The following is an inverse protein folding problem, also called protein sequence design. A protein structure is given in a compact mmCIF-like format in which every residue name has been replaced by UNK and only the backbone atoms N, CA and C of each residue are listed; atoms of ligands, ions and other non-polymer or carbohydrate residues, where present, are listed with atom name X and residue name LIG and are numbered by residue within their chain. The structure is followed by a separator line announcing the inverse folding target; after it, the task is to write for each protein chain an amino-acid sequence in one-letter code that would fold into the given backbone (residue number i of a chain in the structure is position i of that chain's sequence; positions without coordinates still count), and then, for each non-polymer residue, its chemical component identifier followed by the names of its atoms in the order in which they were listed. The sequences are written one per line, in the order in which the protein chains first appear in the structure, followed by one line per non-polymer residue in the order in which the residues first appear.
data_IF_586280554980
#
_entry.id   IF_586280554980
#
_cell.length_a   1.000
_cell.length_b   1.000
_cell.length_c   1.000
_cell.angle_alpha   90.00
_cell.angle_beta   90.00
_cell.angle_gamma   90.00
#
_symmetry.space_group_name_H-M   'P 1'
#
loop_
_entity.id
_entity.type
_entity.pdbx_description
1 polymer ?
#
# COMPACT_ATOMS: atom_id res chain seq x y z
N UNK A 1 -13.64 10.08 -12.02
CA UNK A 1 -12.56 9.41 -12.50
C UNK A 1 -12.20 9.73 -13.86
N UNK A 2 -11.17 10.02 -14.24
CA UNK A 2 -11.03 10.59 -15.38
C UNK A 2 -10.70 9.48 -16.56
N UNK A 3 -10.70 9.99 -17.70
CA UNK A 3 -10.74 8.55 -18.72
C UNK A 3 -9.25 7.94 -18.31
N UNK A 4 -8.96 6.35 -19.06
CA UNK A 4 -7.96 5.70 -19.09
C UNK A 4 -8.47 4.69 -20.20
N UNK A 5 -7.39 4.42 -20.83
CA UNK A 5 -7.12 2.85 -21.28
C UNK A 5 -7.12 2.19 -20.49
N UNK A 6 -6.53 1.81 -19.19
CA UNK A 6 -6.62 0.73 -17.83
C UNK A 6 -7.33 0.79 -16.58
N UNK A 7 -7.58 -0.02 -16.37
CA UNK A 7 -8.72 0.13 -14.96
C UNK A 7 -8.08 -1.08 -14.37
N UNK A 8 -8.24 -0.83 -12.85
CA UNK A 8 -7.81 -2.31 -12.30
C UNK A 8 -9.79 -2.56 -11.63
N UNK A 9 -10.00 -3.81 -12.60
CA UNK A 9 -10.87 -4.68 -11.75
C UNK A 9 -10.83 -5.83 -10.45
N UNK A 10 -11.31 -5.28 -9.45
CA UNK A 10 -11.11 -5.89 -7.81
C UNK A 10 -11.80 -6.51 -7.19
N UNK A 11 -12.09 -7.41 -6.95
CA UNK A 11 -12.45 -7.75 -5.40
C UNK A 11 -11.49 -8.53 -4.57
N UNK A 12 -11.35 -8.74 -3.34
CA UNK A 12 -10.37 -9.53 -2.45
C UNK A 12 -11.53 -10.35 -1.82
N UNK A 13 -10.78 -11.57 -2.26
CA UNK A 13 -11.44 -12.61 -1.66
C UNK A 13 -11.15 -12.53 0.21
N UNK A 14 -10.51 -11.83 0.70
CA UNK A 14 -9.90 -11.57 1.60
C UNK A 14 -10.87 -10.38 2.42
N UNK A 15 -11.16 -9.53 1.88
CA UNK A 15 -11.91 -8.33 2.31
C UNK A 15 -13.02 -8.56 2.06
N UNK A 16 -13.43 -9.52 2.78
CA UNK A 16 -15.46 -9.48 2.82
C UNK A 16 -16.40 -8.19 3.10
N UNK A 17 -15.49 -6.93 3.34
CA UNK A 17 -16.38 -5.96 3.46
C UNK A 17 -16.54 -4.97 2.01
N UNK A 18 -15.86 -5.91 1.43
CA UNK A 18 -15.22 -4.60 0.09
C UNK A 18 -15.11 -2.91 0.23
N UNK A 19 -14.69 -2.57 1.01
CA UNK A 19 -14.71 -1.11 1.33
C UNK A 19 -12.81 -0.67 1.95
N UNK A 20 -11.71 -2.19 2.37
CA UNK A 20 -11.19 -1.63 2.84
C UNK A 20 -9.82 -0.93 2.43
N UNK A 21 -9.67 -1.44 0.53
CA UNK A 21 -8.93 -0.40 -0.35
C UNK A 21 -9.77 0.44 -0.47
N UNK A 22 -11.32 1.17 -0.90
CA UNK A 22 -12.02 2.26 -0.92
C UNK A 22 -11.75 3.20 0.09
N UNK A 23 -11.37 2.55 1.46
CA UNK A 23 -11.57 3.40 2.80
C UNK A 23 -10.09 3.72 2.72
N UNK A 24 -8.93 3.21 2.65
CA UNK A 24 -7.13 3.48 2.53
C UNK A 24 -7.35 4.62 1.09
N UNK A 25 -7.59 4.27 0.21
CA UNK A 25 -7.81 5.53 -0.63
C UNK A 25 -8.50 6.46 -0.65
N UNK A 26 -9.43 6.60 0.02
CA UNK A 26 -10.45 7.71 0.46
C UNK A 26 -9.91 8.90 1.57
N UNK A 27 -9.24 7.86 2.55
CA UNK A 27 -8.32 8.68 3.85
C UNK A 27 -7.19 8.55 3.36
N UNK A 28 -6.36 8.89 1.97
CA UNK A 28 -5.22 9.14 1.72
C UNK A 28 -5.69 10.69 1.04
N UNK A 29 -6.82 10.61 -0.14
CA UNK A 29 -7.47 11.74 -0.55
C UNK A 29 -7.60 12.64 0.40
N UNK A 30 -8.14 12.43 1.38
CA UNK A 30 -8.91 13.37 2.51
C UNK A 30 -7.33 14.03 3.28
N UNK A 31 -6.34 13.55 3.45
CA UNK A 31 -5.24 13.75 3.82
C UNK A 31 -4.73 14.83 2.74
N UNK A 32 -5.19 15.04 1.50
CA UNK A 32 -4.42 15.99 0.08
C UNK A 32 -3.47 15.40 -0.95
N UNK A 33 -3.23 13.83 -0.51
CA UNK A 33 -3.25 13.03 -1.15
C UNK A 33 -3.83 12.96 -2.58
N UNK A 34 -2.72 12.04 -3.89
CA UNK A 34 -3.43 11.45 -4.82
C UNK A 34 -3.71 10.01 -4.09
N UNK A 35 -4.86 9.13 -4.32
CA UNK A 35 -5.30 7.66 -4.52
C UNK A 35 -5.90 7.61 -5.82
N UNK A 36 -6.02 6.17 -5.86
CA UNK A 36 -6.75 5.47 -6.74
C UNK A 36 -8.76 5.73 -6.52
N UNK A 37 -9.41 6.54 -7.31
CA UNK A 37 -10.60 6.55 -7.15
C UNK A 37 -11.22 5.41 -7.55
N UNK A 38 -12.35 4.60 -6.71
CA UNK A 38 -12.98 3.71 -7.27
C UNK A 38 -14.57 3.81 -7.71
N UNK A 39 -15.12 2.85 -8.06
CA UNK A 39 -16.61 2.64 -8.10
C UNK A 39 -16.56 1.69 -7.98
N UNK A 40 -17.97 0.62 -7.68
CA UNK A 40 -18.83 -0.03 -7.13
C UNK A 40 -19.54 -0.89 -8.22
N UNK A 41 -19.22 -2.23 -9.17
CA UNK A 41 -20.24 -2.11 -9.95
C UNK A 41 -20.86 -3.82 -9.73
N UNK A 42 -21.50 -4.31 -10.14
CA UNK A 42 -21.83 -5.46 -9.88
C UNK A 42 -21.24 -6.46 -11.68
N UNK A 43 -20.51 -7.13 -11.53
CA UNK A 43 -19.91 -7.75 -12.44
C UNK A 43 -20.89 -8.93 -13.09
N UNK A 44 -21.58 -8.79 -14.37
CA UNK A 44 -22.39 -10.13 -15.05
C UNK A 44 -21.06 -10.49 -16.54
N UNK A 45 -21.47 -11.45 -16.80
CA UNK A 45 -20.68 -12.12 -17.93
C UNK A 45 -22.33 -13.06 -18.84
N UNK A 46 -22.07 -12.53 -19.44
CA UNK A 46 -23.78 -13.37 -20.72
C UNK A 46 -24.83 -12.95 -19.48
N UNK A 47 -25.66 -14.31 -19.22
CA UNK A 47 -26.14 -14.75 -18.36
C UNK A 47 -25.81 -14.43 -17.04
N UNK A 48 -24.57 -14.79 -16.98
CA UNK A 48 -23.91 -15.23 -15.29
C UNK A 48 -23.74 -14.26 -14.54
N UNK A 49 -24.09 -14.34 -13.30
CA UNK A 49 -23.97 -13.13 -12.45
C UNK A 49 -22.55 -13.89 -11.77
N UNK A 50 -21.35 -12.49 -11.22
CA UNK A 50 -20.24 -12.69 -10.60
C UNK A 50 -20.20 -12.13 -9.34
N UNK A 51 -21.12 -11.16 -8.84
CA UNK A 51 -21.35 -10.18 -7.81
C UNK A 51 -20.75 -9.11 -8.03
N UNK A 52 -20.41 -8.34 -6.83
CA UNK A 52 -20.00 -7.25 -6.20
C UNK A 52 -18.23 -6.99 -6.17
N UNK A 53 -18.02 -5.82 -7.15
CA UNK A 53 -16.80 -5.48 -7.43
C UNK A 53 -16.48 -4.16 -7.31
N UNK A 54 -15.17 -3.71 -7.53
CA UNK A 54 -14.81 -2.15 -7.71
C UNK A 54 -13.93 -2.17 -8.86
N UNK A 55 -14.52 -1.16 -9.77
CA UNK A 55 -13.31 -0.77 -11.05
C UNK A 55 -12.66 0.66 -9.87
N UNK A 56 -11.52 0.52 -9.91
CA UNK A 56 -10.42 1.37 -10.01
C UNK A 56 -9.43 1.66 -10.61
N UNK A 57 -8.64 3.50 -10.82
CA UNK A 57 -7.30 3.95 -10.75
C UNK A 57 -6.30 2.81 -10.92
N UNK A 58 -5.75 2.69 -12.14
CA UNK A 58 -4.18 1.89 -11.68
C UNK A 58 -3.58 3.41 -11.30
N UNK A 59 -2.05 2.71 -10.47
CA UNK A 59 -0.94 3.63 -10.12
C UNK A 59 -0.06 4.28 -11.44
N UNK A 60 -0.34 5.08 -11.94
CA UNK A 60 0.57 5.31 -13.07
C UNK A 60 0.41 6.96 -13.57
N UNK A 61 1.23 7.63 -13.80
CA UNK A 61 0.99 9.12 -14.07
C UNK A 61 0.22 8.57 -15.63
N UNK A 62 -0.49 10.21 -15.38
CA UNK A 62 -1.89 9.80 -16.39
C UNK A 62 -2.56 11.45 -16.11
N UNK A 63 -2.70 12.39 -17.41
CA UNK A 63 -3.36 13.50 -16.83
C UNK A 63 -4.72 13.26 -16.14
N UNK A 64 -5.05 14.03 -15.21
CA UNK A 64 -6.33 13.97 -14.61
C UNK A 64 -6.25 12.80 -13.27
N UNK A 65 -5.09 12.36 -13.29
CA UNK A 65 -4.83 10.98 -12.31
C UNK A 65 -3.55 11.51 -11.42
N UNK A 66 -3.10 10.51 -11.05
CA UNK A 66 -1.73 11.16 -10.28
C UNK A 66 -0.20 12.14 -11.94
N UNK A 67 -0.37 13.08 -11.59
CA UNK A 67 0.42 13.96 -12.79
C UNK A 67 1.42 13.76 -12.66
N UNK A 68 2.20 13.54 -14.08
CA UNK A 68 3.53 13.59 -14.03
C UNK A 68 4.14 15.29 -14.00
N UNK A 69 5.22 15.42 -13.19
CA UNK A 69 5.75 16.38 -12.96
C UNK A 69 5.99 17.18 -14.53
N UNK A 70 6.14 18.80 -14.54
CA UNK A 70 6.12 19.63 -15.39
C UNK A 70 7.48 19.24 -16.71
N UNK A 71 7.31 19.09 -17.56
CA UNK A 71 8.92 18.88 -18.28
C UNK A 71 10.60 19.50 -17.95
N UNK A 72 11.19 18.73 -17.93
CA UNK A 72 12.50 19.90 -17.72
C UNK A 72 12.79 19.66 -16.55
N UNK A 73 12.35 19.66 -15.75
CA UNK A 73 12.50 19.27 -14.03
C UNK A 73 13.70 18.38 -13.70
N UNK A 74 13.77 17.40 -14.24
CA UNK A 74 14.82 16.28 -14.03
C UNK A 74 14.11 14.65 -13.03
N UNK A 75 12.77 15.33 -12.98
CA UNK A 75 11.37 14.08 -12.21
C UNK A 75 11.09 13.44 -12.99
N UNK A 76 10.00 13.23 -12.07
CA UNK A 76 8.49 12.08 -13.15
C UNK A 76 9.23 10.66 -12.87
N UNK A 77 9.98 10.35 -12.25
CA UNK A 77 10.02 8.76 -11.65
C UNK A 77 9.42 8.67 -10.72
N UNK A 78 8.66 7.29 -11.46
CA UNK A 78 7.24 6.26 -10.13
C UNK A 78 8.31 5.00 -9.94
N UNK A 79 8.10 4.86 -8.65
CA UNK A 79 9.04 3.83 -8.08
C UNK A 79 8.15 3.08 -7.55
N UNK A 80 8.05 1.77 -7.37
CA UNK A 80 7.15 0.91 -6.69
C UNK A 80 8.15 -0.23 -5.12
N UNK A 81 7.85 0.42 -4.07
CA UNK A 81 8.50 -0.76 -2.94
C UNK A 81 7.55 -1.70 -2.50
N UNK A 82 8.28 -2.92 -3.69
CA UNK A 82 7.33 -4.63 -3.25
C UNK A 82 8.69 -5.40 -3.77
N UNK A 83 8.09 -6.49 -3.78
CA UNK A 83 8.74 -7.80 -4.04
C UNK A 83 10.04 -7.77 -5.97
N UNK A 84 10.93 -7.39 -6.27
CA UNK A 84 11.54 -7.94 -7.32
C UNK A 84 10.79 -8.69 -8.50
N UNK A 85 10.06 -8.21 -9.20
CA UNK A 85 9.21 -8.69 -10.67
C UNK A 85 10.39 -9.13 -11.82
N UNK A 86 10.44 -10.28 -12.06
CA UNK A 86 11.46 -10.37 -13.34
C UNK A 86 10.98 -9.52 -14.32
N UNK A 87 12.26 -9.12 -14.79
CA UNK A 87 12.02 -8.06 -16.35
C UNK A 87 12.00 -6.96 -15.78
N UNK A 88 11.51 -6.24 -14.50
CA UNK A 88 11.55 -4.78 -13.68
C UNK A 88 13.02 -4.52 -13.49
N UNK A 89 13.34 -3.66 -13.62
CA UNK A 89 14.04 -2.85 -13.02
C UNK A 89 14.00 -2.05 -11.60
N UNK A 90 14.98 -3.03 -10.92
CA UNK A 90 15.31 -2.08 -9.19
C UNK A 90 16.35 -1.76 -9.00
N UNK A 91 16.28 -0.82 -7.93
CA UNK A 91 17.31 -0.71 -7.16
C UNK A 91 17.55 -0.81 -5.32
N UNK A 92 18.20 -1.47 -4.96
CA UNK A 92 18.45 -1.78 -3.34
C UNK A 92 19.05 -0.84 -2.83
N UNK A 93 18.19 -0.34 -1.61
CA UNK A 93 19.39 0.88 -0.76
C UNK A 93 19.83 0.40 0.50
N UNK A 94 21.48 0.81 0.24
CA UNK A 94 22.69 0.22 0.88
C UNK A 94 22.08 -0.11 2.25
N UNK A 95 21.56 0.42 3.44
CA UNK A 95 22.04 0.51 4.28
C UNK A 95 20.51 -0.60 4.93
N UNK A 96 19.37 -0.54 4.76
CA UNK A 96 17.96 -1.16 4.90
C UNK A 96 17.80 -2.43 4.02
N UNK A 97 17.95 -2.16 3.04
CA UNK A 97 18.09 -3.08 2.03
C UNK A 97 16.53 -3.36 1.20
N UNK A 98 16.28 -1.90 1.28
CA UNK A 98 14.62 -1.20 0.61
C UNK A 98 14.62 -1.88 -0.58
N UNK A 99 14.04 -2.20 -1.38
CA UNK A 99 13.78 -2.79 -3.11
C UNK A 99 12.63 -1.53 -3.75
N UNK A 100 13.54 -0.71 -4.54
CA UNK A 100 12.35 0.02 -5.09
C UNK A 100 12.84 -0.15 -6.46
N UNK A 101 11.22 -0.65 -6.93
CA UNK A 101 11.65 -1.67 -8.40
C UNK A 101 10.76 0.35 -9.25
N UNK A 102 11.17 0.76 -10.75
CA UNK A 102 10.69 1.28 -11.29
C UNK A 102 9.88 0.67 -12.26
N UNK A 103 8.28 1.46 -11.55
CA UNK A 103 7.01 1.50 -12.53
C UNK A 103 7.28 2.45 -13.64
N UNK A 104 7.86 3.68 -13.70
CA UNK A 104 7.96 4.67 -14.51
C UNK A 104 9.14 5.36 -14.60
N UNK A 105 9.85 5.24 -15.59
CA UNK A 105 9.63 4.81 -17.19
C UNK A 105 9.47 3.82 -17.60
N UNK A 106 8.78 3.19 -18.58
CA UNK A 106 9.23 1.73 -18.32
C UNK A 106 10.69 1.55 -19.37
N UNK A 107 11.28 2.99 -19.95
CA UNK A 107 12.67 2.04 -20.39
C UNK A 107 13.63 3.11 -19.77
N UNK A 108 13.97 3.02 -18.56
CA UNK A 108 15.04 3.51 -17.87
C UNK A 108 16.17 3.39 -18.27
N UNK A 109 17.12 4.52 -18.21
CA UNK A 109 17.92 4.48 -18.95
C UNK A 109 19.11 4.26 -17.62
N UNK A 110 20.41 3.70 -17.92
CA UNK A 110 21.55 3.81 -17.16
C UNK A 110 21.50 4.75 -15.88
N UNK A 111 21.67 6.07 -16.55
CA UNK A 111 21.92 7.70 -15.92
C UNK A 111 20.71 7.46 -14.65
N UNK A 112 19.56 7.33 -15.30
CA UNK A 112 18.30 7.83 -14.58
C UNK A 112 18.19 6.08 -13.24
N UNK A 113 18.83 5.21 -13.40
CA UNK A 113 18.94 4.36 -12.41
C UNK A 113 20.17 4.39 -11.63
N UNK A 114 21.33 4.74 -12.19
CA UNK A 114 22.32 5.71 -11.00
C UNK A 114 21.93 6.84 -9.83
N UNK A 115 20.92 7.92 -10.92
CA UNK A 115 20.50 8.65 -10.27
C UNK A 115 19.34 8.13 -9.01
N UNK A 116 18.56 7.16 -9.39
CA UNK A 116 17.81 6.48 -8.30
C UNK A 116 18.31 5.78 -7.15
N UNK A 117 19.39 5.03 -7.48
CA UNK A 117 20.14 4.60 -6.30
C UNK A 117 20.99 5.41 -5.62
N UNK A 118 21.44 6.44 -6.01
CA UNK A 118 22.14 7.87 -5.31
C UNK A 118 21.25 8.70 -4.23
N UNK A 119 19.59 8.51 -4.88
CA UNK A 119 19.12 9.44 -3.98
C UNK A 119 18.57 7.82 -3.20
N UNK A 120 18.11 7.26 -3.44
CA UNK A 120 17.41 6.13 -2.45
C UNK A 120 18.67 5.81 -1.08
N UNK A 121 19.96 5.83 -2.00
CA UNK A 121 21.01 5.59 -0.65
C UNK A 121 21.58 6.42 0.28
N UNK A 122 20.80 7.67 -0.31
CA UNK A 122 21.24 9.05 0.78
C UNK A 122 19.87 8.97 1.94
N UNK A 123 18.93 8.80 1.29
CA UNK A 123 17.68 8.83 1.89
C UNK A 123 17.46 7.66 3.10
N UNK A 124 18.33 6.62 2.49
CA UNK A 124 18.44 5.29 3.42
C UNK A 124 19.57 5.82 4.67
N UNK A 125 20.62 6.46 4.09
CA UNK A 125 22.18 6.76 4.78
C UNK A 125 21.30 7.87 6.20
N UNK A 126 20.72 8.74 5.10
CA UNK A 126 20.36 10.03 6.41
C UNK A 126 19.19 9.57 6.88
N UNK A 127 17.99 8.57 7.29
CA UNK A 127 17.70 7.88 7.53
C UNK A 127 17.76 7.51 9.08
N UNK A 128 18.94 6.47 8.71
CA UNK A 128 19.73 5.63 9.82
C UNK A 128 20.59 6.78 10.67
N UNK A 129 20.97 7.69 9.93
CA UNK A 129 22.03 8.63 10.80
C UNK A 129 21.04 9.67 11.73
N UNK A 130 19.60 9.52 11.24
CA UNK A 130 18.82 10.62 12.01
C UNK A 130 18.33 10.04 13.24
N UNK A 131 18.51 8.75 13.17
CA UNK A 131 17.91 8.28 14.53
C UNK A 131 19.19 8.39 15.90
N UNK A 132 20.09 8.53 15.51
CA UNK A 132 21.30 9.57 16.64
C UNK A 132 21.73 10.52 16.62
N UNK A 133 21.77 11.37 15.16
CA UNK A 133 22.06 12.91 15.33
C UNK A 133 20.93 13.46 14.92
N UNK A 134 20.52 14.54 15.70
CA UNK A 134 19.68 15.63 15.41
C UNK A 134 20.43 16.76 13.63
N UNK A 135 21.55 16.76 13.63
CA UNK A 135 22.23 17.35 12.52
C UNK A 135 21.71 16.40 11.14
N UNK A 136 21.68 15.48 11.65
CA UNK A 136 21.82 14.26 10.46
C UNK A 136 19.91 14.18 10.16
N UNK A 137 19.54 14.28 11.06
CA UNK A 137 17.88 14.43 11.26
C UNK A 137 17.09 16.34 10.66
N UNK A 138 18.27 17.03 10.89
CA UNK A 138 17.40 18.49 9.39
C UNK A 138 17.58 17.95 8.13
N UNK A 139 18.43 17.36 7.95
CA UNK A 139 19.40 17.25 6.40
C UNK A 139 18.47 16.20 5.50
N UNK A 140 17.67 15.34 6.16
CA UNK A 140 16.96 14.48 5.75
C UNK A 140 15.36 15.13 4.61
N UNK A 141 15.26 16.39 5.15
CA UNK A 141 14.12 17.08 4.61
C UNK A 141 14.64 17.70 3.00
N UNK A 142 15.88 17.49 2.92
CA UNK A 142 16.60 17.87 1.73
C UNK A 142 16.17 16.80 0.75
N UNK A 143 16.37 15.77 1.32
CA UNK A 143 15.94 14.47 0.06
C UNK A 143 14.96 13.82 0.14
N UNK A 144 13.59 13.75 1.34
CA UNK A 144 12.73 13.70 1.38
C UNK A 144 11.60 14.25 1.74
N UNK A 145 10.46 13.87 0.93
CA UNK A 145 9.41 15.21 1.36
C UNK A 145 8.29 14.58 2.38
N UNK A 146 8.70 15.58 3.90
CA UNK A 146 8.32 15.01 4.87
C UNK A 146 6.33 15.04 4.97
N UNK A 147 5.93 15.72 4.02
CA UNK A 147 4.66 16.06 3.61
C UNK A 147 3.83 14.77 3.03
N UNK A 148 4.63 14.72 2.08
CA UNK A 148 3.82 13.25 1.50
C UNK A 148 3.95 11.96 2.62
N UNK A 149 5.26 11.92 2.95
CA UNK A 149 5.43 10.69 3.79
C UNK A 149 4.71 10.80 4.89
N UNK A 150 4.44 11.59 5.91
CA UNK A 150 4.14 12.08 6.84
C UNK A 150 2.33 11.50 6.58
N UNK A 151 1.77 12.10 5.74
CA UNK A 151 0.30 11.90 4.87
C UNK A 151 0.33 9.99 5.39
N UNK A 152 1.36 9.22 4.06
CA UNK A 152 1.29 7.96 4.52
C UNK A 152 1.42 7.01 5.23
N UNK A 153 2.02 7.39 6.45
CA UNK A 153 2.23 7.23 7.93
C UNK A 153 0.93 7.47 8.34
N UNK A 154 0.06 8.29 8.40
CA UNK A 154 -1.33 8.78 9.32
C UNK A 154 -2.31 7.66 8.59
N UNK A 155 -1.89 7.56 7.30
CA UNK A 155 -2.72 6.24 6.56
C UNK A 155 -2.65 5.07 7.55
N UNK A 156 -1.13 4.57 7.58
CA UNK A 156 -0.65 3.25 7.70
C UNK A 156 -1.10 2.65 9.01
N UNK A 157 -0.72 4.05 9.93
CA UNK A 157 -1.03 3.77 11.78
C UNK A 157 -2.34 3.48 11.89
N UNK A 158 -3.13 4.28 11.10
CA UNK A 158 -4.77 3.85 11.59
C UNK A 158 -5.07 2.85 11.00
N UNK A 159 -4.61 2.71 9.55
CA UNK A 159 -5.08 1.34 8.73
C UNK A 159 -4.67 -0.35 9.24
N UNK A 160 -3.27 -0.25 10.31
CA UNK A 160 -2.67 -0.89 10.55
C UNK A 160 -2.46 -1.94 9.59
N UNK A 161 -2.49 -1.96 8.47
CA UNK A 161 -1.91 -2.71 7.29
C UNK A 161 -0.76 -3.58 7.72
N UNK A 162 -1.01 -4.63 7.59
CA UNK A 162 0.09 -5.76 7.75
C UNK A 162 1.49 -5.75 6.38
N UNK A 163 0.87 -5.26 5.30
CA UNK A 163 2.08 -4.79 4.52
C UNK A 163 2.65 -3.77 4.18
N UNK A 164 1.94 -2.75 4.63
CA UNK A 164 2.26 -1.28 4.69
C UNK A 164 3.68 -1.26 5.45
N UNK A 165 4.49 -0.58 4.88
CA UNK A 165 6.01 -0.26 5.30
C UNK A 165 7.15 -1.49 4.88
N UNK A 166 6.54 -2.13 3.87
CA UNK A 166 7.17 -3.27 3.49
C UNK A 166 6.67 -3.86 1.71
N UNK A 167 5.50 -3.58 1.76
CA UNK A 167 5.30 -3.83 0.44
C UNK A 167 3.98 -2.54 -0.18
N UNK A 168 3.57 -2.65 -1.69
CA UNK A 168 2.50 -2.00 -1.96
C UNK A 168 2.27 -0.86 -1.96
N UNK A 169 3.50 -0.25 -1.92
CA UNK A 169 3.99 1.32 -1.77
C UNK A 169 4.48 1.87 -3.22
N UNK A 170 3.91 3.02 -3.88
CA UNK A 170 4.45 3.88 -4.64
C UNK A 170 4.77 5.07 -3.90
N UNK A 171 6.21 5.61 -4.51
CA UNK A 171 7.07 6.60 -4.11
C UNK A 171 7.68 7.11 -5.70
N UNK A 172 7.23 8.71 -5.88
CA UNK A 172 7.81 8.81 -6.58
C UNK A 172 9.46 10.27 -6.41
N UNK A 173 10.18 10.54 -8.00
CA UNK A 173 10.96 11.34 -7.66
C UNK A 173 10.51 12.77 -8.18
N UNK A 174 10.61 13.49 -7.12
CA UNK A 174 9.77 15.25 -7.59
C UNK A 174 10.25 16.04 -6.35
N UNK A 175 10.85 16.96 -7.21
CA UNK A 175 11.80 18.21 -7.08
C UNK A 175 13.05 17.72 -6.05
N UNK A 176 13.97 16.85 -6.95
CA UNK A 176 14.70 16.26 -6.78
C UNK A 176 14.83 15.26 -5.28
N UNK A 177 13.41 15.24 -4.50
CA UNK A 177 13.58 14.35 -3.34
C UNK A 177 12.58 12.95 -3.58
N UNK A 178 12.29 12.41 -2.93
CA UNK A 178 11.48 11.50 -2.56
C UNK A 178 10.50 11.62 -1.96
N UNK A 179 9.34 11.48 -2.38
CA UNK A 179 8.37 11.92 -1.77
C UNK A 179 6.92 10.65 -2.13
N UNK A 180 5.94 10.34 -1.28
CA UNK A 180 4.93 9.62 -1.26
C UNK A 180 4.22 9.59 -2.27
N UNK A 181 3.75 8.73 -3.45
CA UNK A 181 3.21 9.44 -4.47
C UNK A 181 1.62 8.94 -4.29
N UNK A 182 1.43 7.60 -4.36
CA UNK A 182 0.05 6.82 -3.79
C UNK A 182 0.31 5.97 -3.39
N UNK A 183 -0.90 5.75 -2.01
CA UNK A 183 -1.20 4.05 -1.36
C UNK A 183 -1.71 3.02 -2.50
N UNK A 184 -1.09 1.42 -2.13
CA UNK A 184 -2.03 0.80 -2.96
C UNK A 184 -2.25 -0.65 -2.22
N UNK A 185 -3.04 -1.56 -2.01
CA UNK A 185 -3.02 -2.98 -1.26
C UNK A 185 -3.62 -2.82 -0.06
N UNK A 186 -4.73 -2.58 0.44
CA UNK A 186 -5.03 -2.68 2.16
C UNK A 186 -6.04 -3.33 2.46
N UNK A 187 -6.10 -4.10 1.78
CA UNK A 187 -7.25 -5.38 1.72
C UNK A 187 -6.47 -6.40 2.83
N UNK A 188 -5.68 -6.23 3.49
CA UNK A 188 -5.30 -6.98 5.07
C UNK A 188 -5.17 -5.78 6.04
N UNK A 189 -6.25 -4.72 5.85
CA UNK A 189 -6.02 -3.54 6.66
C UNK A 189 -7.03 -3.39 7.31
N UNK A 190 -7.33 -2.45 8.61
CA UNK A 190 -8.73 -2.13 9.57
C UNK A 190 -9.09 -3.47 10.38
N UNK A 191 -8.07 -3.94 10.98
CA UNK A 191 -8.89 -5.21 12.01
C UNK A 191 -8.69 -6.46 10.97
N UNK A 192 -7.77 -6.66 10.18
CA UNK A 192 -7.97 -8.33 9.23
C UNK A 192 -7.33 -8.89 9.61
N UNK A 193 -5.70 -9.10 10.26
CA UNK A 193 -5.14 -10.05 10.89
C UNK A 193 -4.69 -9.39 12.40
N UNK A 194 -5.46 -10.54 13.08
CA UNK A 194 -4.42 -10.48 14.81
C UNK A 194 -3.84 -11.32 15.14
N UNK A 195 -2.76 -11.76 13.74
CA UNK A 195 -1.75 -12.51 14.28
C UNK A 195 -0.56 -11.88 15.20
N UNK A 196 -0.60 -12.62 15.97
CA UNK A 196 0.74 -12.37 17.16
C UNK A 196 1.98 -12.05 16.53
N UNK A 197 2.22 -13.09 15.16
CA UNK A 197 4.00 -12.83 14.00
C UNK A 197 3.67 -12.38 13.77
N UNK A 198 2.63 -10.99 13.38
CA UNK A 198 2.88 -9.77 13.29
C UNK A 198 2.96 -8.52 13.74
N UNK A 199 3.19 -8.96 14.84
CA UNK A 199 2.81 -7.94 15.60
C UNK A 199 3.88 -7.57 16.96
N UNK A 200 5.32 -8.13 16.48
CA UNK A 200 6.85 -8.67 17.02
C UNK A 200 6.98 -6.82 16.99
N UNK A 201 7.19 -6.15 18.19
CA UNK A 201 7.70 -4.74 18.09
C UNK A 201 9.42 -5.11 18.18
N UNK A 202 9.81 -4.33 17.33
CA UNK A 202 11.43 -4.26 16.46
C UNK A 202 12.31 -3.66 18.13
N UNK A 203 11.65 -3.10 18.80
CA UNK A 203 12.56 -1.75 19.27
C UNK A 203 12.63 -3.16 21.11
N UNK A 204 11.38 -3.54 21.18
CA UNK A 204 11.10 -4.22 22.69
C UNK A 204 11.41 -5.47 22.61
N UNK A 205 10.92 -6.45 20.97
CA UNK A 205 11.12 -7.43 21.26
C UNK A 205 9.82 -8.31 21.75
N UNK A 206 8.56 -7.38 22.33
CA UNK A 206 7.62 -7.41 22.87
C UNK A 206 6.43 -8.20 21.67
N UNK A 207 5.67 -9.01 22.02
CA UNK A 207 4.73 -9.35 20.84
C UNK A 207 3.08 -8.89 21.35
N UNK A 208 2.24 -8.34 20.79
CA UNK A 208 1.29 -7.93 21.58
C UNK A 208 0.18 -8.61 20.49
N UNK A 209 -1.01 -9.02 21.13
CA UNK A 209 -2.29 -9.26 20.43
C UNK A 209 -3.50 -7.80 20.69
N UNK A 210 -3.02 -6.68 20.64
CA UNK A 210 -3.76 -5.44 20.85
C UNK A 210 -3.43 -4.49 19.81
N UNK A 211 -4.29 -3.19 19.86
CA UNK A 211 -4.65 -2.52 18.48
C UNK A 211 -2.99 -1.40 18.85
N UNK A 212 -2.45 -1.54 20.42
CA UNK A 212 -1.71 -0.33 21.37
C UNK A 212 -0.41 -0.57 20.35
N UNK A 213 0.26 0.26 20.52
CA UNK A 213 1.65 0.96 19.62
C UNK A 213 1.41 1.67 18.55
N UNK A 214 2.27 1.31 17.97
CA UNK A 214 2.56 2.17 16.08
C UNK A 214 3.07 0.82 15.23
N UNK A 215 2.26 0.58 14.42
CA UNK A 215 2.31 -0.47 13.04
C UNK A 215 3.32 -0.34 12.62
N UNK A 216 4.72 0.95 12.39
CA UNK A 216 5.94 0.90 11.92
C UNK A 216 6.40 0.45 13.08
N UNK A 217 6.61 0.16 13.81
CA UNK A 217 7.89 -0.42 15.07
C UNK A 217 7.13 -2.10 14.85
N UNK A 218 6.48 -2.74 14.32
CA UNK A 218 6.05 -3.92 14.28
C UNK A 218 7.46 -4.39 12.96
N UNK A 219 8.17 -5.51 13.38
CA UNK A 219 9.06 -6.36 12.68
C UNK A 219 8.38 -7.27 11.31
N UNK A 220 9.08 -6.77 10.19
CA UNK A 220 8.78 -7.55 9.04
C UNK A 220 9.80 -8.72 8.47
N UNK A 221 10.38 -9.50 9.58
CA UNK A 221 11.20 -10.29 8.91
C UNK A 221 10.91 -11.78 8.90
N UNK A 222 9.88 -11.96 8.69
CA UNK A 222 8.99 -12.90 8.18
C UNK A 222 7.66 -13.04 7.45
N UNK A 223 7.58 -13.78 6.66
CA UNK A 223 6.06 -13.53 6.31
C UNK A 223 5.13 -15.05 5.90
N UNK A 224 4.20 -15.34 5.66
CA UNK A 224 3.35 -16.73 5.55
C UNK A 224 2.46 -15.62 4.19
N UNK A 225 2.96 -17.08 3.13
CA UNK A 225 2.46 -16.62 1.77
C UNK A 225 2.27 -17.62 1.15
N UNK A 226 0.59 -17.78 0.55
CA UNK A 226 0.12 -18.96 -0.06
C UNK A 226 1.01 -19.30 -1.30
N UNK A 227 1.00 -20.35 -1.20
CA UNK A 227 2.00 -20.82 -2.89
C UNK A 227 0.75 -22.38 -3.34
N UNK A 228 1.05 -22.75 -4.30
CA UNK A 228 0.25 -23.77 -4.84
C UNK A 228 0.38 -24.85 -4.54
N UNK A 229 1.14 -25.24 -3.39
CA UNK A 229 1.19 -26.30 -2.52
C UNK A 229 1.08 -25.86 -0.70
N UNK A 230 0.53 -24.83 -0.35
CA UNK A 230 -0.24 -24.50 0.71
C UNK A 230 0.68 -23.08 1.48
N UNK A 231 0.32 -22.90 2.25
CA UNK A 231 0.92 -21.48 2.98
C UNK A 231 2.50 -22.01 3.64
N UNK A 232 3.16 -21.25 3.12
CA UNK A 232 4.97 -21.84 3.49
C UNK A 232 5.62 -19.69 4.14
N UNK A 233 6.33 -20.09 5.22
CA UNK A 233 6.83 -18.71 5.41
C UNK A 233 7.74 -18.56 4.90
N UNK A 234 8.48 -17.61 4.44
CA UNK A 234 9.24 -17.16 3.90
C UNK A 234 10.16 -15.89 4.83
N UNK A 235 11.59 -16.53 5.29
CA UNK A 235 12.04 -15.33 6.16
C UNK A 235 12.87 -14.29 5.31
N UNK A 236 12.80 -13.06 5.68
CA UNK A 236 13.32 -12.73 5.51
C UNK A 236 14.92 -11.95 6.44
N UNK A 237 15.87 -12.32 5.84
CA UNK A 237 17.34 -11.80 6.71
C UNK A 237 17.36 -10.37 7.31
N UNK A 238 16.86 -9.41 6.72
CA UNK A 238 16.30 -8.64 7.66
C UNK A 238 14.87 -8.06 7.88
N UNK A 239 14.87 -7.16 8.51
CA UNK A 239 13.15 -6.14 8.97
C UNK A 239 12.92 -5.64 7.15
N UNK A 240 12.32 -5.89 6.36
CA UNK A 240 11.54 -5.04 5.12
C UNK A 240 11.18 -3.63 5.98
N UNK A 241 10.36 -3.41 6.77
CA UNK A 241 10.24 -2.08 7.33
C UNK A 241 11.48 -1.18 7.73
N UNK A 242 12.63 -1.11 7.52
CA UNK A 242 13.53 -1.15 8.66
C UNK A 242 14.24 0.70 7.98
N UNK A 243 13.75 0.49 6.80
CA UNK A 243 13.73 2.05 6.34
C UNK A 243 12.40 3.21 7.14
N UNK A 244 11.52 2.54 6.97
CA UNK A 244 10.38 3.34 7.56
C UNK A 244 10.17 3.71 9.33
N UNK A 245 10.78 2.06 9.87
CA UNK A 245 11.61 2.67 11.22
C UNK A 245 12.42 3.72 11.51
N UNK A 246 13.58 4.09 10.76
CA UNK A 246 14.32 4.77 10.85
C UNK A 246 13.76 6.06 10.70
N UNK A 247 12.69 5.94 9.82
CA UNK A 247 12.12 7.61 9.12
C UNK A 247 11.59 7.67 10.93
N UNK A 248 10.52 7.14 11.41
CA UNK A 248 10.28 7.04 12.47
C UNK A 248 10.56 7.40 13.22
N UNK A 249 11.90 6.82 13.57
CA UNK A 249 12.66 7.58 15.01
C UNK A 249 13.70 8.18 14.47
N UNK A 250 13.65 9.03 13.41
CA UNK A 250 14.41 10.32 13.34
C UNK A 250 13.65 11.62 13.99
N UNK A 251 14.30 12.26 15.05
CA UNK A 251 13.54 13.41 15.64
C UNK A 251 12.21 14.56 14.98
N UNK A 252 12.79 14.74 13.76
CA UNK A 252 12.56 15.87 13.03
C UNK A 252 11.53 15.36 12.42
N UNK A 253 11.52 14.46 11.74
CA UNK A 253 10.25 13.32 11.17
C UNK A 253 8.95 12.84 11.85
N UNK A 254 9.78 12.56 12.82
CA UNK A 254 8.69 12.21 14.13
C UNK A 254 7.78 13.80 14.64
N UNK A 255 8.63 14.36 14.87
CA UNK A 255 7.70 16.11 15.64
C UNK A 255 7.26 16.29 14.35
N UNK A 256 7.27 16.14 13.18
CA UNK A 256 6.35 16.82 12.10
C UNK A 256 5.15 15.90 11.97
N UNK A 257 5.33 14.50 11.65
CA UNK A 257 4.23 13.65 12.12
C UNK A 257 3.28 13.53 13.28
N UNK A 258 4.11 13.95 14.62
CA UNK A 258 2.82 14.41 15.42
C UNK A 258 1.89 15.57 15.24
N UNK A 259 2.68 16.36 14.71
CA UNK A 259 2.15 17.67 14.81
C UNK A 259 0.95 17.54 13.78
N UNK A 260 1.32 17.04 12.35
CA UNK A 260 -0.02 16.83 11.67
C UNK A 260 -1.24 15.72 11.75
N UNK A 261 -0.43 14.85 12.71
CA UNK A 261 -1.70 13.74 13.21
C UNK A 261 -2.51 14.65 13.88
N UNK A 262 -1.73 15.49 15.21
CA UNK A 262 -2.77 16.31 15.91
C UNK A 262 -3.98 16.77 15.03
N UNK A 263 -3.43 17.64 14.34
CA UNK A 263 -4.29 18.46 13.08
C UNK A 263 -5.67 17.55 12.50
N UNK A 264 -4.91 16.07 11.72
CA UNK A 264 -5.61 15.43 10.99
C UNK A 264 -6.77 15.01 12.21
N UNK A 265 -6.60 14.89 13.32
CA UNK A 265 -7.66 13.94 13.96
C UNK A 265 -8.72 15.04 14.54
N UNK A 266 -7.97 16.61 14.01
CA UNK A 266 -9.62 17.52 14.45
C UNK A 266 -10.23 17.48 13.12
N UNK A 267 -9.30 17.15 11.96
CA UNK A 267 -9.98 17.43 10.84
C UNK A 267 -10.43 16.04 10.11
N UNK A 268 -9.69 15.90 8.85
CA UNK A 268 -10.13 14.71 7.69
C UNK A 268 -9.95 13.64 8.35
N UNK A 269 -9.45 13.04 9.72
CA UNK A 269 -9.21 12.09 10.41
C UNK A 269 -10.59 11.92 11.93
N UNK A 270 -11.29 13.20 11.94
CA UNK A 270 -11.96 12.45 13.53
C UNK A 270 -12.87 11.81 13.00
N UNK A 271 -13.47 10.98 14.35
CA UNK A 271 -13.73 9.67 14.58
C UNK A 271 -14.90 9.89 13.52
N UNK A 272 -16.16 10.90 13.93
CA UNK A 272 -17.30 11.30 12.45
C UNK A 272 -16.95 11.34 11.39
N UNK A 273 -16.43 11.53 11.15
CA UNK A 273 -15.67 11.37 8.92
C UNK A 273 -14.90 10.26 8.77
N UNK A 274 -14.52 9.38 9.33
CA UNK A 274 -14.21 7.85 9.33
C UNK A 274 -15.16 7.20 9.65
N UNK A 275 -16.66 7.54 10.24
CA UNK A 275 -17.68 6.33 10.56
C UNK A 275 -18.26 6.77 9.07
N UNK A 276 -18.73 8.24 8.68
CA UNK A 276 -19.63 8.65 7.37
C UNK A 276 -18.84 8.29 6.62
N UNK A 277 -17.39 7.80 6.16
CA UNK A 277 -16.52 7.08 5.09
C UNK A 277 -17.20 6.05 5.16
N UNK A 278 -17.18 5.13 5.99
CA UNK A 278 -17.59 3.63 5.98
C UNK A 278 -18.84 3.72 5.82
N UNK A 279 -19.73 4.05 6.73
CA UNK A 279 -21.82 4.20 6.25
C UNK A 279 -22.12 4.43 4.90
N UNK A 280 -21.52 5.56 4.56
CA UNK A 280 -21.62 6.10 3.66
C UNK A 280 -21.56 4.62 2.38
N UNK A 281 -20.21 4.17 2.32
CA UNK A 281 -20.28 3.07 1.38
C UNK A 281 -20.88 2.10 2.00
N UNK A 282 -21.10 1.24 3.00
CA UNK A 282 -21.87 0.32 3.59
C UNK A 282 -23.23 0.34 2.81
N UNK A 283 -23.92 1.89 2.99
CA UNK A 283 -25.72 1.87 2.22
C UNK A 283 -25.26 1.75 1.12
N UNK A 284 -24.34 2.69 0.13
CA UNK A 284 -24.16 2.54 -1.36
C UNK A 284 -24.58 0.92 -1.70
N UNK A 285 -23.44 -0.21 -1.30
CA UNK A 285 -23.53 -1.55 -1.71
C UNK A 285 -24.22 -2.29 -0.97
N UNK A 286 -25.08 -2.14 -0.14
CA UNK A 286 -25.85 -2.83 0.81
C UNK A 286 -26.99 -3.88 -0.06
N UNK A 287 -27.35 -3.48 -1.20
CA UNK A 287 -27.94 -4.22 -1.75
C UNK A 287 -27.31 -5.15 -2.47
N UNK A 288 -26.20 -4.52 -3.40
CA UNK A 288 -25.32 -5.57 -4.38
C UNK A 288 -24.52 -6.35 -3.16
N UNK A 289 -24.49 -6.64 -2.05
CA UNK A 289 -23.79 -7.09 -0.91
C UNK A 289 -24.56 -8.28 -0.67
N UNK A 290 -26.24 -8.10 -0.67
CA UNK A 290 -26.94 -8.98 0.38
C UNK A 290 -27.42 -9.42 -1.14
N UNK A 291 -27.05 -9.46 -2.31
CA UNK A 291 -27.27 -10.48 -3.68
C UNK A 291 -26.03 -11.06 -3.74
N UNK A 292 -24.81 -10.51 -3.49
CA UNK A 292 -23.94 -11.18 -3.15
C UNK A 292 -23.71 -12.12 -2.43
N UNK A 293 -24.29 -12.37 -1.31
CA UNK A 293 -24.29 -12.94 -0.07
C UNK A 293 -25.58 -14.17 -0.59
N UNK A 294 -26.84 -14.02 -1.86
CA UNK A 294 -27.68 -14.88 -2.30
C UNK A 294 -26.92 -15.59 -2.97
N UNK A 295 -25.45 -15.20 -3.98
CA UNK A 295 -24.91 -15.83 -5.03
C UNK A 295 -24.12 -16.76 -4.42
N UNK A 296 -23.40 -16.35 -3.01
CA UNK A 296 -21.46 -17.02 -2.63
C UNK A 296 -22.59 -17.85 -1.24
N UNK A 297 -24.02 -17.74 -0.55
CA UNK A 297 -24.34 -18.64 0.36
C UNK A 297 -24.87 -19.50 -0.28
N UNK A 298 -23.62 -20.67 0.04
CA UNK A 298 -24.19 -22.06 -0.50
C UNK A 298 -24.17 -22.83 1.08
N UNK A 299 -25.28 -23.08 1.55
CA UNK A 299 -25.43 -24.34 2.40
C UNK A 299 -24.63 -25.84 2.12
N UNK A 300 -25.24 -26.15 0.51
CA UNK A 300 -25.28 -27.30 0.17
C UNK A 300 -23.72 -27.63 -0.20
N UNK A 301 -22.33 -26.89 -0.33
CA UNK A 301 -21.26 -27.36 -0.71
C UNK A 301 -20.74 -28.73 -0.43
N UNK A 302 -20.74 -29.78 -0.91
CA UNK A 302 -20.20 -31.28 0.03
C UNK A 302 -18.71 -30.84 0.33
N UNK A 303 -18.45 -31.46 1.70
CA UNK A 303 -17.00 -31.39 2.13
C UNK A 303 -16.06 -31.41 1.63
N UNK A 304 -16.30 -32.49 0.48
CA UNK A 304 -15.33 -32.66 -0.51
C UNK A 304 -15.20 -31.92 -1.64
N UNK A 305 -16.24 -30.74 -1.83
CA UNK A 305 -15.62 -29.47 -2.77
C UNK A 305 -15.97 -28.15 -1.74
N UNK A 306 -15.45 -28.62 -0.60
CA UNK A 306 -14.57 -27.04 -0.11
C UNK A 306 -13.05 -26.96 -1.00
N UNK A 307 -13.66 -26.14 -2.21
CA UNK A 307 -12.31 -25.50 -3.07
C UNK A 307 -11.33 -25.50 -1.71
N UNK A 308 -10.18 -25.96 -1.85
CA UNK A 308 -9.17 -25.30 -0.87
C UNK A 308 -8.86 -24.40 -2.64
N UNK A 309 -7.80 -23.82 -1.98
CA UNK A 309 -7.96 -22.20 -2.74
C UNK A 309 -7.45 -22.53 -4.22
N UNK A 310 -6.73 -23.67 -4.76
CA UNK A 310 -6.45 -24.53 -5.55
C UNK A 310 -7.36 -24.01 -6.72
N UNK A 311 -8.92 -24.59 -6.92
CA UNK A 311 -9.56 -25.38 -7.62
C UNK A 311 -10.23 -24.02 -8.64
N UNK A 312 -10.60 -22.82 -7.99
CA UNK A 312 -11.01 -21.81 -8.46
C UNK A 312 -10.46 -20.74 -9.43
N UNK A 313 -9.33 -21.67 -9.74
CA UNK A 313 -8.26 -20.73 -10.62
C UNK A 313 -8.55 -21.40 -11.71
N UNK A 314 -8.94 -22.75 -12.32
CA UNK A 314 -9.26 -23.12 -13.79
C UNK A 314 -10.09 -22.11 -14.28
N UNK A 315 -10.81 -21.38 -13.90
CA UNK A 315 -12.24 -20.75 -14.73
C UNK A 315 -11.95 -19.29 -14.38
N UNK A 316 -10.28 -18.80 -14.31
CA UNK A 316 -10.29 -17.25 -14.26
C UNK A 316 -9.71 -16.67 -16.03
N UNK A 317 -9.25 -17.48 -16.78
CA UNK A 317 -8.86 -17.39 -18.71
C UNK A 317 -9.83 -16.77 -18.78
N UNK A 318 -9.83 -15.20 -18.32
CA UNK A 318 -10.32 -14.37 -19.71
C UNK A 318 -8.85 -13.04 -19.33
N UNK A 319 -8.13 -13.21 -20.60
CA UNK A 319 -6.88 -13.35 -20.66
C UNK A 319 -6.93 -11.56 -21.27
N UNK A 320 -6.56 -11.14 -20.13
CA UNK A 320 -5.84 -9.54 -20.53
C UNK A 320 -4.40 -9.61 -20.48
N UNK A 321 -3.84 -9.32 -21.85
CA UNK A 321 -2.58 -9.64 -22.48
C UNK A 321 -1.31 -9.12 -21.50
N UNK A 322 -0.25 -9.60 -21.26
CA UNK A 322 0.58 -8.98 -21.07
C UNK A 322 1.33 -9.38 -19.92
N UNK A 323 2.36 -10.44 -19.48
CA UNK A 323 4.11 -10.52 -19.86
C UNK A 323 4.66 -11.42 -19.35
N UNK A 324 4.81 -12.50 -19.83
CA UNK A 324 6.25 -13.54 -19.34
C UNK A 324 6.97 -12.88 -18.49
#
# INVERSE_FOLDING_TARGET
MAPSREWVLAMSFVDTSFQRNPLAFEIYRRLGGWAPETRYVNLRWGSKDFGLYYIGEKVQFSPGRLQLPSEGSGDGILLQIDWPKAGERSVKSKTTGTTFQVAFPKNVTHQQLGYIQQLVDEVDGRAAAGVHSPEAAKSLEEVLDFASFTRYFMLQELAIDLDGYAFSDYVEVKDGRLSHAAPWDHDLAFGFACKPDYRRNALTGHTSSGVEGWNVENVRDAMTRWSAIGFQTIKAHRNMRQLFLNLWRTPSFAAYFVAAWRSARQGPLRDEALEEMVSRRSSRISASAWRDLAIWHDAERPQQRRVSAATLFAFGGIRAKGVY
#
